data_IF_737775316554
#
_entry.id   IF_737775316554
#
_cell.length_a   1.000
_cell.length_b   1.000
_cell.length_c   1.000
_cell.angle_alpha   90.00
_cell.angle_beta   90.00
_cell.angle_gamma   90.00
#
_symmetry.space_group_name_H-M   'P 1'
#
loop_
_entity.id
_entity.type
_entity.pdbx_description
1 polymer ?
#
# COMPACT_ATOMS: atom_id res chain seq x y z
N UNK A 1 -14.13 23.73 16.40
CA UNK A 1 -13.09 23.47 17.53
C UNK A 1 -12.14 23.27 16.10
N UNK A 2 -10.92 23.57 17.06
CA UNK A 2 -9.60 23.06 16.14
C UNK A 2 -9.13 21.41 16.50
N UNK A 3 -8.29 20.59 15.62
CA UNK A 3 -8.07 19.13 15.52
C UNK A 3 -7.00 19.22 14.33
N UNK A 4 -6.67 18.01 14.80
CA UNK A 4 -5.58 17.53 13.58
C UNK A 4 -5.92 16.58 13.26
N UNK A 5 -5.79 16.08 11.95
CA UNK A 5 -6.32 14.94 11.22
C UNK A 5 -5.35 14.65 10.58
N UNK A 6 -4.78 13.11 10.92
CA UNK A 6 -3.95 12.37 10.15
C UNK A 6 -4.01 11.33 9.51
N UNK A 7 -3.62 10.98 8.41
CA UNK A 7 -3.53 9.90 7.58
C UNK A 7 -2.46 9.37 6.73
N UNK A 8 -1.53 8.13 6.28
CA UNK A 8 -0.74 7.81 5.99
C UNK A 8 -1.17 6.57 4.54
N UNK A 9 -0.16 6.70 3.67
CA UNK A 9 -0.24 5.60 2.53
C UNK A 9 1.36 5.17 2.80
N UNK A 10 1.51 4.35 1.90
CA UNK A 10 2.61 3.55 2.15
C UNK A 10 2.47 3.47 -0.06
N UNK A 11 3.69 2.53 -0.30
CA UNK A 11 4.35 2.47 -1.50
C UNK A 11 4.37 0.77 -1.70
N UNK A 12 4.28 0.50 -3.21
CA UNK A 12 3.96 -0.75 -3.32
C UNK A 12 4.57 -1.98 -2.70
N UNK A 13 6.42 -1.65 -2.70
CA UNK A 13 7.02 -2.25 -1.93
C UNK A 13 7.24 -2.19 -0.67
N UNK A 14 6.15 -1.55 0.09
CA UNK A 14 6.23 -1.85 1.78
C UNK A 14 5.45 -3.41 1.76
N UNK A 15 6.49 -3.67 2.71
CA UNK A 15 6.09 -5.33 2.97
C UNK A 15 4.28 -6.14 2.90
N UNK A 16 3.52 -5.72 3.51
CA UNK A 16 2.25 -6.07 3.74
C UNK A 16 1.71 -5.15 2.48
N UNK A 17 1.73 -4.26 2.22
CA UNK A 17 1.20 -3.79 0.86
C UNK A 17 1.67 -4.33 -0.46
N UNK A 18 2.99 -5.46 -0.71
CA UNK A 18 3.33 -6.64 -1.56
C UNK A 18 2.61 -7.44 -1.22
N UNK A 19 2.40 -8.17 0.29
CA UNK A 19 1.01 -9.58 0.34
C UNK A 19 -0.16 -9.28 -0.29
N UNK A 20 -0.50 -7.64 -0.50
CA UNK A 20 -1.75 -7.19 -0.77
C UNK A 20 -2.03 -7.56 -2.03
N UNK A 21 -0.92 -6.71 -3.08
CA UNK A 21 -1.52 -7.29 -4.26
C UNK A 21 -0.62 -8.30 -5.01
N UNK A 22 0.51 -9.38 -4.40
CA UNK A 22 0.67 -10.89 -4.83
C UNK A 22 -1.33 -11.40 -4.54
N UNK A 23 -1.77 -11.12 -3.70
CA UNK A 23 -3.05 -11.94 -3.40
C UNK A 23 -4.32 -11.20 -4.17
N UNK A 24 -4.30 -10.15 -4.36
CA UNK A 24 -4.73 -9.65 -5.71
C UNK A 24 -4.98 -10.33 -6.67
N UNK A 25 -3.63 -10.46 -7.23
CA UNK A 25 -3.29 -11.32 -8.45
C UNK A 25 -3.86 -12.39 -8.67
N UNK A 26 -3.85 -12.92 -7.32
CA UNK A 26 -4.14 -14.54 -7.54
C UNK A 26 -5.72 -14.72 -7.86
N UNK A 27 -6.54 -14.12 -7.22
CA UNK A 27 -8.08 -13.53 -7.18
C UNK A 27 -8.28 -13.08 -8.77
N UNK A 28 -7.61 -12.17 -9.02
CA UNK A 28 -7.55 -11.44 -10.55
C UNK A 28 -7.57 -12.80 -11.35
N UNK A 29 -6.61 -13.78 -11.35
CA UNK A 29 -6.19 -14.91 -12.57
C UNK A 29 -7.07 -15.69 -12.30
N UNK A 30 -7.73 -15.78 -10.93
CA UNK A 30 -8.84 -17.15 -10.55
C UNK A 30 -9.92 -16.17 -11.42
N UNK A 31 -10.49 -15.53 -11.44
CA UNK A 31 -11.97 -14.57 -11.67
C UNK A 31 -11.62 -14.46 -13.03
N UNK A 32 -10.62 -14.33 -14.01
CA UNK A 32 -10.13 -14.24 -15.14
C UNK A 32 -10.66 -15.58 -16.04
N UNK A 33 -10.38 -16.55 -15.37
CA UNK A 33 -10.89 -17.87 -15.52
C UNK A 33 -12.16 -18.83 -15.29
N UNK A 34 -12.51 -18.30 -14.37
CA UNK A 34 -13.30 -18.76 -13.75
C UNK A 34 -14.21 -17.41 -12.89
N UNK A 35 -15.16 -17.04 -13.23
CA UNK A 35 -15.72 -16.03 -12.40
C UNK A 35 -16.53 -16.27 -11.27
N UNK A 36 -16.95 -17.86 -10.95
CA UNK A 36 -17.42 -17.95 -9.42
C UNK A 36 -16.55 -19.02 -8.80
N UNK A 37 -15.26 -18.25 -9.26
CA UNK A 37 -13.82 -18.42 -8.03
C UNK A 37 -14.01 -17.75 -6.67
N UNK A 38 -14.03 -18.51 -5.74
CA UNK A 38 -13.94 -18.37 -4.46
C UNK A 38 -12.88 -18.65 -3.35
N UNK A 39 -12.42 -17.56 -3.01
CA UNK A 39 -10.59 -17.29 -2.85
C UNK A 39 -10.58 -16.50 -1.49
N UNK A 40 -9.79 -17.97 -0.74
CA UNK A 40 -9.53 -16.84 0.70
C UNK A 40 -7.94 -17.09 1.20
N UNK A 41 -6.92 -16.50 0.07
CA UNK A 41 -5.47 -17.05 -0.22
C UNK A 41 -4.83 -15.66 0.38
N UNK A 42 -4.18 -16.14 1.39
CA UNK A 42 -3.54 -14.93 2.06
C UNK A 42 -2.10 -15.72 1.95
N UNK A 43 -0.80 -14.27 2.06
CA UNK A 43 0.27 -14.46 2.06
C UNK A 43 0.98 -13.77 3.16
N UNK A 44 2.40 -13.81 3.57
CA UNK A 44 3.03 -13.74 4.15
C UNK A 44 4.84 -13.49 3.80
N UNK A 45 5.49 -12.85 3.91
CA UNK A 45 6.47 -12.21 3.36
C UNK A 45 7.65 -11.66 4.71
N UNK A 46 9.08 -12.57 4.27
CA UNK A 46 9.81 -12.10 5.42
C UNK A 46 11.26 -12.55 4.95
N UNK A 47 12.59 -11.35 4.59
CA UNK A 47 13.75 -11.84 3.87
C UNK A 47 13.05 -12.16 2.80
N UNK A 48 13.95 -13.26 2.07
CA UNK A 48 13.93 -14.09 0.64
C UNK A 48 12.36 -15.22 1.07
N UNK A 49 11.79 -15.48 1.76
CA UNK A 49 10.91 -16.13 1.39
C UNK A 49 8.69 -15.33 1.66
N UNK A 50 8.30 -16.10 0.56
CA UNK A 50 7.01 -15.87 0.58
C UNK A 50 5.98 -17.12 0.80
N UNK A 51 5.27 -17.29 2.11
CA UNK A 51 4.18 -18.20 2.05
C UNK A 51 3.12 -17.29 1.90
N UNK A 52 2.36 -18.65 0.78
CA UNK A 52 0.79 -18.64 0.24
C UNK A 52 0.36 -19.77 0.68
N UNK A 53 -0.86 -18.68 1.55
CA UNK A 53 -2.02 -20.02 2.11
C UNK A 53 -3.05 -20.15 2.29
N UNK A 54 -3.99 -20.89 2.70
CA UNK A 54 -5.34 -20.25 2.77
C UNK A 54 -6.58 -21.64 1.55
N UNK A 55 -7.95 -20.95 1.29
CA UNK A 55 -7.96 -21.75 1.08
C UNK A 55 -8.95 -21.46 -0.75
N UNK A 56 -9.05 -22.01 -1.53
CA UNK A 56 -9.58 -21.82 -2.98
C UNK A 56 -10.70 -22.56 -3.61
N UNK A 57 -12.13 -22.02 -4.04
CA UNK A 57 -12.61 -23.25 -4.40
C UNK A 57 -13.28 -22.58 -5.95
N UNK A 58 -12.02 -23.12 -6.99
CA UNK A 58 -11.98 -22.52 -8.22
C UNK A 58 -11.92 -23.80 -9.32
N UNK A 59 -12.21 -23.92 -10.75
CA UNK A 59 -11.76 -24.21 -11.79
C UNK A 59 -10.92 -23.56 -11.92
N UNK A 60 -10.17 -22.14 -12.26
CA UNK A 60 -8.88 -21.92 -12.57
C UNK A 60 -7.68 -22.67 -11.82
N UNK A 61 -7.14 -22.77 -13.01
CA UNK A 61 -5.26 -23.42 -13.09
C UNK A 61 -4.41 -21.84 -12.78
N UNK A 62 -4.01 -21.53 -11.45
CA UNK A 62 -2.95 -20.71 -11.22
C UNK A 62 -2.23 -20.72 -11.00
N UNK A 63 -0.93 -20.63 -11.54
CA UNK A 63 0.55 -20.33 -11.25
C UNK A 63 0.86 -19.55 -10.40
N UNK A 64 0.89 -19.76 -9.08
CA UNK A 64 0.64 -18.77 -7.92
C UNK A 64 2.43 -18.63 -7.81
N UNK A 65 3.33 -19.46 -8.11
CA UNK A 65 4.92 -19.22 -8.19
C UNK A 65 4.73 -18.18 -9.24
N UNK A 66 4.44 -18.26 -10.57
CA UNK A 66 5.15 -17.26 -11.54
C UNK A 66 4.02 -16.19 -11.32
N UNK A 67 3.31 -15.98 -10.95
CA UNK A 67 2.38 -14.79 -10.47
C UNK A 67 3.61 -14.00 -9.40
N UNK A 68 3.63 -14.82 -8.23
CA UNK A 68 4.14 -14.33 -7.06
C UNK A 68 5.21 -13.57 -7.37
N UNK A 69 6.41 -14.03 -8.06
CA UNK A 69 7.62 -14.39 -8.59
C UNK A 69 7.70 -12.99 -9.80
N UNK A 70 6.79 -12.60 -10.69
CA UNK A 70 6.70 -11.56 -11.37
C UNK A 70 5.96 -10.54 -10.89
N UNK A 71 5.16 -10.13 -9.74
CA UNK A 71 4.78 -9.05 -8.64
C UNK A 71 6.28 -8.54 -8.26
N UNK A 72 7.37 -9.80 -7.39
CA UNK A 72 7.59 -9.11 -6.98
C UNK A 72 9.15 -8.66 -7.86
N UNK A 73 9.53 -8.94 -9.38
CA UNK A 73 10.05 -8.71 -9.79
C UNK A 73 9.32 -6.81 -10.10
N UNK A 74 8.45 -6.49 -10.72
CA UNK A 74 7.84 -5.50 -11.02
C UNK A 74 8.04 -4.54 -9.77
N UNK A 75 8.41 -4.97 -8.54
CA UNK A 75 7.78 -4.55 -7.27
C UNK A 75 10.07 -3.53 -7.27
N UNK A 76 10.61 -4.40 -7.96
CA UNK A 76 11.98 -4.50 -7.93
C UNK A 76 13.11 -5.05 -6.89
N UNK A 77 12.26 -6.38 -6.67
CA UNK A 77 13.30 -7.28 -5.74
C UNK A 77 14.30 -7.87 -6.78
N UNK A 78 15.08 -8.05 -6.45
CA UNK A 78 16.01 -8.77 -6.93
C UNK A 78 16.88 -9.91 -6.74
N UNK A 79 16.18 -10.51 -5.99
CA UNK A 79 16.60 -11.63 -5.34
C UNK A 79 15.59 -13.14 -5.57
N UNK A 80 15.87 -14.13 -5.69
CA UNK A 80 15.33 -15.00 -5.42
C UNK A 80 14.77 -15.51 -4.29
N UNK A 81 13.21 -15.80 -4.25
CA UNK A 81 12.18 -15.94 -3.29
C UNK A 81 12.25 -17.54 -3.00
N UNK A 82 12.24 -17.99 -2.16
CA UNK A 82 11.57 -19.29 -1.57
C UNK A 82 9.76 -19.30 -1.37
N UNK A 83 9.00 -19.99 -2.04
CA UNK A 83 7.74 -19.78 -2.34
C UNK A 83 7.29 -21.13 -1.19
N UNK A 84 6.60 -21.15 -0.33
CA UNK A 84 6.10 -22.42 0.73
C UNK A 84 4.15 -22.07 0.50
N UNK A 85 3.91 -22.86 -0.09
CA UNK A 85 2.42 -23.10 -0.20
C UNK A 85 1.82 -24.17 0.48
N UNK A 86 0.73 -23.95 1.05
CA UNK A 86 -0.38 -24.43 1.79
C UNK A 86 -1.43 -23.84 1.46
N UNK A 87 -2.20 -24.94 0.11
CA UNK A 87 -3.60 -24.13 -0.18
C UNK A 87 -4.16 -25.23 -0.07
N UNK A 88 -5.68 -25.52 0.38
CA UNK A 88 -6.64 -26.48 0.17
C UNK A 88 -8.30 -25.76 -0.33
N UNK A 89 -8.76 -27.08 -0.58
CA UNK A 89 -10.23 -26.56 -1.15
C UNK A 89 -10.70 -26.07 0.22
N UNK A 90 -12.27 -25.33 0.44
CA UNK A 90 -12.95 -24.41 0.98
C UNK A 90 -13.73 -26.20 1.45
N UNK A 91 -14.02 -26.11 3.28
CA UNK A 91 -14.23 -27.18 3.91
C UNK A 91 -15.29 -27.14 3.51
N UNK A 92 -16.08 -28.59 3.38
CA UNK A 92 -17.32 -28.61 2.71
C UNK A 92 -18.53 -28.06 3.50
N UNK A 93 -18.24 -27.76 5.40
CA UNK A 93 -19.13 -27.10 6.08
C UNK A 93 -19.08 -25.86 5.56
N UNK A 94 -18.05 -24.91 5.21
CA UNK A 94 -18.08 -23.87 5.43
C UNK A 94 -18.58 -23.40 4.23
N UNK A 95 -18.38 -24.29 3.07
CA UNK A 95 -19.50 -24.23 1.85
C UNK A 95 -20.53 -24.25 1.52
N UNK A 96 -21.18 -25.28 2.41
CA UNK A 96 -22.65 -25.35 2.74
C UNK A 96 -23.08 -23.68 3.37
N UNK A 97 -22.62 -23.13 4.00
CA UNK A 97 -23.12 -21.87 4.78
C UNK A 97 -23.32 -20.99 3.75
N UNK A 98 -22.31 -21.15 2.76
CA UNK A 98 -21.54 -19.89 2.22
C UNK A 98 -22.35 -19.74 0.66
N UNK A 99 -22.33 -21.16 0.18
CA UNK A 99 -23.04 -21.15 -1.53
C UNK A 99 -24.54 -21.19 -1.33
N UNK A 100 -25.14 -20.12 -2.37
CA UNK A 100 -26.66 -19.96 -2.32
C UNK A 100 -26.95 -20.02 -3.80
N UNK A 101 -28.03 -20.01 -3.92
CA UNK A 101 -28.66 -19.24 -5.28
C UNK A 101 -28.40 -17.85 -5.86
N UNK A 102 -28.38 -17.13 -4.46
CA UNK A 102 -28.57 -15.63 -4.27
C UNK A 102 -27.15 -15.68 -4.02
N UNK A 103 -26.46 -14.33 -4.86
CA UNK A 103 -25.09 -13.90 -4.54
C UNK A 103 -25.15 -12.98 -3.24
N UNK A 104 -24.55 -12.96 -2.18
CA UNK A 104 -24.46 -13.20 -0.92
C UNK A 104 -23.18 -13.02 -0.12
N UNK A 105 -22.89 -12.12 0.97
CA UNK A 105 -21.60 -12.21 1.46
C UNK A 105 -21.12 -13.45 1.95
N UNK A 106 -20.11 -13.84 1.72
CA UNK A 106 -19.16 -15.14 2.00
C UNK A 106 -18.93 -15.13 3.91
N UNK A 107 -18.87 -14.02 4.79
CA UNK A 107 -18.83 -13.94 5.82
C UNK A 107 -19.62 -12.92 6.38
N UNK A 108 -20.20 -12.75 7.93
CA UNK A 108 -20.17 -11.83 8.50
C UNK A 108 -18.99 -10.51 8.35
N UNK A 109 -20.15 -9.57 8.49
CA UNK A 109 -19.00 -8.06 8.48
C UNK A 109 -20.08 -7.21 8.67
N UNK A 110 -18.71 -5.90 9.31
CA UNK A 110 -19.47 -4.83 9.41
C UNK A 110 -18.35 -3.43 8.27
N UNK A 111 -19.81 -2.89 7.48
CA UNK A 111 -19.32 -1.89 6.47
C UNK A 111 -19.28 -0.17 7.39
N UNK A 112 -18.54 0.61 7.03
CA UNK A 112 -18.21 1.80 7.29
C UNK A 112 -18.18 2.60 5.91
N UNK A 113 -18.88 3.83 5.64
CA UNK A 113 -18.93 4.49 4.50
C UNK A 113 -18.92 5.86 5.12
N UNK A 114 -18.36 6.65 4.62
CA UNK A 114 -17.86 7.91 4.83
C UNK A 114 -17.17 8.64 3.49
N UNK A 115 -18.20 9.86 3.21
CA UNK A 115 -17.65 10.84 1.97
C UNK A 115 -17.85 12.03 2.39
N UNK A 116 -16.77 13.19 2.33
CA UNK A 116 -16.66 14.62 2.45
C UNK A 116 -16.55 15.40 1.05
N UNK A 117 -16.86 16.50 0.99
CA UNK A 117 -16.81 17.03 -0.54
C UNK A 117 -15.81 18.16 -0.60
N UNK A 118 -14.75 17.69 0.74
CA UNK A 118 -13.39 18.78 0.46
C UNK A 118 -12.73 18.23 -0.42
N UNK A 119 -12.45 17.35 -1.18
CA UNK A 119 -11.68 16.98 -1.91
C UNK A 119 -12.45 16.92 -3.39
N UNK A 120 -12.07 16.18 -5.21
CA UNK A 120 -12.86 16.10 -6.06
C UNK A 120 -13.00 14.48 -5.93
N UNK A 121 -12.37 13.80 -5.54
CA UNK A 121 -12.26 12.21 -4.71
C UNK A 121 -13.22 12.29 -3.66
N UNK A 122 -14.19 13.00 -2.87
CA UNK A 122 -15.08 12.65 -2.17
C UNK A 122 -14.20 12.18 -0.47
N UNK A 123 -13.00 12.24 -0.59
CA UNK A 123 -12.07 11.75 -0.05
C UNK A 123 -11.87 12.85 1.60
N UNK A 124 -11.37 12.32 2.34
CA UNK A 124 -10.71 13.46 3.17
C UNK A 124 -9.17 13.78 3.03
N UNK A 125 -9.05 15.25 2.72
CA UNK A 125 -7.67 15.94 2.29
C UNK A 125 -6.36 15.04 2.69
N UNK A 126 -6.18 14.45 4.12
CA UNK A 126 -4.77 14.08 4.18
C UNK A 126 -4.82 13.11 3.89
N UNK A 127 -5.60 11.92 3.74
CA UNK A 127 -5.32 10.76 2.30
C UNK A 127 -5.16 11.01 1.24
N UNK A 128 -5.94 11.84 0.91
CA UNK A 128 -5.73 12.18 -0.43
C UNK A 128 -4.06 12.46 -0.91
N UNK A 129 -3.81 13.60 -0.42
CA UNK A 129 -2.26 13.95 -0.24
C UNK A 129 -1.48 13.00 -0.17
N UNK A 130 -1.71 12.20 1.13
CA UNK A 130 -0.55 10.70 1.04
C UNK A 130 -0.64 10.08 0.18
N UNK A 131 -1.69 9.76 -0.65
CA UNK A 131 -1.68 8.52 -1.50
C UNK A 131 -1.17 9.78 -2.58
N UNK A 132 -1.42 10.60 -3.07
CA UNK A 132 -0.54 11.71 -4.34
C UNK A 132 0.81 11.45 -3.75
N UNK A 133 1.56 11.84 -3.13
CA UNK A 133 2.50 11.36 -2.53
C UNK A 133 3.16 10.39 -2.67
N UNK A 134 3.06 9.00 -2.27
CA UNK A 134 2.94 7.53 -2.81
C UNK A 134 2.89 7.62 -3.97
N UNK A 135 2.21 7.57 -4.84
CA UNK A 135 1.82 7.97 -6.57
C UNK A 135 3.04 8.73 -7.10
N UNK A 136 3.32 9.90 -6.76
CA UNK A 136 4.06 10.33 -7.13
C UNK A 136 5.76 10.29 -6.85
N UNK A 137 6.16 9.85 -5.97
CA UNK A 137 7.27 8.79 -5.54
C UNK A 137 7.70 7.66 -6.49
N UNK A 138 6.81 6.62 -7.22
CA UNK A 138 6.29 5.44 -7.47
C UNK A 138 6.61 5.82 -9.09
N UNK A 139 5.84 7.02 -9.40
CA UNK A 139 6.32 7.47 -10.68
C UNK A 139 8.33 8.03 -10.80
N UNK A 140 8.61 8.61 -9.97
CA UNK A 140 9.84 9.00 -9.98
C UNK A 140 10.98 8.12 -9.18
N UNK A 141 10.52 7.14 -8.63
CA UNK A 141 11.68 6.24 -8.36
C UNK A 141 12.03 4.90 -9.90
N UNK A 142 11.27 4.78 -10.28
CA UNK A 142 10.64 4.22 -11.90
C UNK A 142 11.98 4.76 -12.71
N UNK A 143 11.78 6.04 -12.29
CA UNK A 143 13.19 6.66 -13.39
C UNK A 143 14.86 6.59 -12.92
N UNK A 144 14.92 6.04 -11.92
CA UNK A 144 16.33 5.59 -11.18
C UNK A 144 16.40 4.59 -10.35
N UNK A 145 17.46 3.76 -10.58
CA UNK A 145 18.00 2.91 -9.63
C UNK A 145 18.48 3.47 -8.26
N UNK A 146 17.92 4.40 -8.03
CA UNK A 146 19.29 4.83 -6.38
C UNK A 146 17.62 4.41 -5.26
N UNK A 147 16.69 4.71 -6.11
CA UNK A 147 15.06 4.83 -4.88
C UNK A 147 14.66 3.61 -5.07
N UNK A 148 14.36 3.00 -3.65
CA UNK A 148 13.44 1.97 -3.72
C UNK A 148 12.56 1.94 -3.38
N UNK A 149 11.30 0.38 -4.03
CA UNK A 149 9.80 0.52 -3.63
C UNK A 149 9.48 0.57 -2.89
N UNK A 150 10.00 0.57 -1.37
CA UNK A 150 9.40 0.76 -0.08
C UNK A 150 9.20 1.99 0.43
N UNK A 151 8.41 2.91 0.21
CA UNK A 151 8.46 4.08 1.20
C UNK A 151 6.81 4.18 1.94
N UNK A 152 6.38 5.11 2.28
CA UNK A 152 5.73 5.86 3.29
C UNK A 152 5.50 7.33 3.64
N UNK A 153 4.20 7.86 3.20
CA UNK A 153 3.58 9.16 3.74
C UNK A 153 2.99 9.26 4.47
N UNK A 154 3.06 10.31 5.46
CA UNK A 154 2.00 11.23 6.35
C UNK A 154 1.64 12.41 6.47
N UNK A 155 0.27 12.39 6.58
CA UNK A 155 0.37 14.05 6.55
C UNK A 155 -0.59 14.10 7.20
N UNK A 156 -0.45 15.39 7.89
CA UNK A 156 -1.51 15.75 9.20
C UNK A 156 -1.96 17.20 8.64
N UNK A 157 -3.23 17.48 8.86
CA UNK A 157 -3.85 18.64 8.53
C UNK A 157 -4.61 19.21 10.01
N UNK A 158 -4.62 20.68 9.84
CA UNK A 158 -5.02 21.33 10.88
C UNK A 158 -6.87 22.14 10.46
N UNK A 159 -7.46 21.38 11.39
CA UNK A 159 -8.70 21.86 10.78
C UNK A 159 -9.54 22.72 11.68
N UNK A 160 -10.17 23.73 11.33
CA UNK A 160 -11.23 24.01 12.46
C UNK A 160 -12.44 23.63 12.12
N UNK A 161 -13.36 23.20 12.45
CA UNK A 161 -14.69 22.83 12.76
C UNK A 161 -14.37 21.64 11.30
N UNK A 162 -14.83 22.16 10.19
CA UNK A 162 -14.90 20.99 8.54
C UNK A 162 -13.88 21.67 7.71
N UNK A 163 -12.99 22.79 8.32
CA UNK A 163 -12.50 23.76 7.15
C UNK A 163 -10.92 23.37 7.30
N UNK A 164 -10.62 22.68 6.92
CA UNK A 164 -9.02 22.73 6.47
C UNK A 164 -8.22 24.14 6.29
N UNK A 165 -7.18 24.15 7.25
CA UNK A 165 -6.20 25.90 7.68
C UNK A 165 -4.96 25.67 7.35
N UNK A 166 -4.23 24.46 7.72
CA UNK A 166 -2.85 24.32 6.98
C UNK A 166 -2.22 22.92 7.12
N UNK A 167 -1.72 22.66 6.46
CA UNK A 167 -0.68 21.60 6.81
C UNK A 167 0.31 21.53 8.24
N UNK A 168 -0.30 20.68 9.00
CA UNK A 168 0.45 20.51 10.24
C UNK A 168 1.76 19.77 10.34
N UNK A 169 1.77 18.41 9.50
CA UNK A 169 3.21 18.00 9.23
C UNK A 169 2.82 17.06 8.13
N UNK A 170 4.33 16.91 7.18
CA UNK A 170 4.35 15.93 6.47
C UNK A 170 5.49 15.50 6.54
N UNK A 171 5.06 14.18 6.12
CA UNK A 171 6.48 13.15 6.36
C UNK A 171 6.45 12.01 5.43
N UNK A 172 7.62 11.75 4.72
CA UNK A 172 7.62 10.91 3.63
C UNK A 172 9.26 10.42 4.05
N UNK A 173 8.84 9.19 4.46
CA UNK A 173 10.30 8.15 4.76
C UNK A 173 10.37 7.62 3.19
N UNK A 174 11.28 6.80 2.68
CA UNK A 174 11.97 6.40 1.11
C UNK A 174 13.14 5.43 1.54
N UNK A 175 13.08 4.31 1.27
CA UNK A 175 14.60 3.42 0.74
C UNK A 175 15.14 4.15 -0.37
N UNK A 176 16.67 4.11 0.18
CA UNK A 176 17.34 4.56 -0.77
C UNK A 176 18.72 3.76 -0.70
N UNK A 177 19.32 3.68 -2.09
CA UNK A 177 21.25 3.29 -1.99
C UNK A 177 21.48 3.91 -1.11
N UNK A 178 22.60 2.99 -0.58
CA UNK A 178 23.92 3.72 0.86
C UNK A 178 24.81 4.69 0.01
N UNK A 179 25.08 4.51 -1.39
CA UNK A 179 25.75 5.58 -2.08
C UNK A 179 25.04 7.06 -1.86
N UNK A 180 23.81 7.29 -1.58
CA UNK A 180 23.58 8.80 -1.48
C UNK A 180 23.10 9.20 0.21
N UNK A 181 23.99 10.20 0.12
CA UNK A 181 23.58 11.59 1.50
C UNK A 181 22.48 11.60 1.61
N UNK A 182 21.98 11.91 2.92
CA UNK A 182 20.80 12.51 3.60
C UNK A 182 20.35 13.82 3.61
N UNK A 183 21.19 14.59 2.62
CA UNK A 183 20.74 15.59 2.24
C UNK A 183 20.22 15.54 0.78
N UNK A 184 21.29 14.54 0.10
CA UNK A 184 20.74 14.30 -1.34
C UNK A 184 19.34 13.49 -1.14
N UNK A 185 19.07 12.74 -0.49
CA UNK A 185 17.84 12.28 -0.60
C UNK A 185 16.93 13.40 -0.17
N UNK A 186 16.99 13.92 1.12
CA UNK A 186 16.15 15.30 1.05
C UNK A 186 16.02 15.96 0.47
N UNK A 187 16.58 16.31 -0.78
CA UNK A 187 16.68 17.41 -1.22
C UNK A 187 15.95 16.84 -2.83
N UNK A 188 16.52 15.75 -3.35
CA UNK A 188 16.13 15.28 -4.34
C UNK A 188 14.18 14.49 -4.12
N UNK A 189 13.73 14.52 -2.89
CA UNK A 189 12.38 13.93 -2.60
C UNK A 189 11.55 15.13 -2.37
N UNK A 190 12.64 16.31 -1.74
CA UNK A 190 11.56 17.57 -1.99
C UNK A 190 11.14 18.03 -3.41
N UNK A 191 12.26 17.93 -4.10
CA UNK A 191 12.23 18.68 -5.63
C UNK A 191 10.87 17.82 -6.53
N UNK A 192 11.18 15.93 -6.52
CA UNK A 192 10.47 15.60 -7.57
C UNK A 192 9.14 14.89 -6.86
N UNK A 193 8.88 15.39 -5.64
CA UNK A 193 8.07 14.03 -4.82
C UNK A 193 7.35 15.46 -4.18
N UNK A 194 8.06 16.17 -3.07
CA UNK A 194 6.74 16.82 -2.31
C UNK A 194 6.38 17.84 -3.01
N UNK A 195 7.12 19.02 -3.58
CA UNK A 195 7.39 20.13 -3.91
C UNK A 195 5.56 20.15 -5.38
N UNK A 196 5.85 19.37 -5.63
CA UNK A 196 5.50 19.15 -7.17
C UNK A 196 3.88 18.77 -6.59
N UNK A 197 3.46 18.23 -5.43
CA UNK A 197 2.22 17.69 -5.19
C UNK A 197 1.89 18.88 -4.26
N UNK A 198 2.40 19.59 -2.96
CA UNK A 198 2.22 20.75 -2.52
C UNK A 198 1.49 21.87 -3.03
N UNK A 199 2.63 22.49 -4.17
CA UNK A 199 1.83 22.89 -5.46
C UNK A 199 0.58 23.27 -5.54
N UNK A 200 -0.35 22.06 -5.45
CA UNK A 200 -1.80 21.90 -5.83
C UNK A 200 -2.53 22.37 -4.29
N UNK A 201 -2.04 22.64 -3.19
CA UNK A 201 -2.40 22.75 -2.48
C UNK A 201 -1.35 24.22 -1.69
N UNK A 202 -1.15 25.00 -2.47
CA UNK A 202 -0.12 26.24 -2.14
C UNK A 202 -0.99 26.79 -0.58
N UNK A 203 -2.44 27.06 -0.75
CA UNK A 203 -3.32 27.83 0.06
C UNK A 203 -2.99 27.69 1.58
N UNK A 204 -3.02 25.70 1.74
CA UNK A 204 -2.46 25.43 2.84
C UNK A 204 -1.12 25.53 3.47
N UNK A 205 -0.26 25.79 2.86
CA UNK A 205 0.98 26.05 3.11
C UNK A 205 1.22 27.16 4.10
N UNK A 206 1.61 26.78 5.47
CA UNK A 206 1.38 27.79 6.88
C UNK A 206 2.92 28.09 6.67
N UNK A 207 3.29 28.66 7.84
CA UNK A 207 4.98 29.41 8.34
C UNK A 207 5.17 27.75 8.93
N UNK A 208 4.49 27.06 9.45
CA UNK A 208 4.51 25.85 10.12
C UNK A 208 4.96 24.53 9.24
N UNK A 209 4.69 24.51 7.98
CA UNK A 209 4.81 23.44 6.95
C UNK A 209 6.11 23.20 6.64
N UNK A 210 6.54 22.24 7.68
CA UNK A 210 7.99 21.87 6.97
C UNK A 210 7.98 20.22 6.56
N UNK A 211 7.84 20.23 5.20
CA UNK A 211 8.32 18.80 5.79
C UNK A 211 9.34 17.82 6.04
N UNK A 212 9.22 16.81 6.32
CA UNK A 212 10.15 15.77 6.75
C UNK A 212 10.80 14.70 5.84
N UNK A 213 11.80 14.15 5.47
CA UNK A 213 12.13 13.15 4.85
C UNK A 213 13.26 12.50 5.65
N UNK A 214 12.81 11.09 5.54
CA UNK A 214 13.69 10.33 6.41
C UNK A 214 14.02 10.19 8.12
N UNK A 215 12.71 10.66 8.57
CA UNK A 215 13.36 11.78 9.71
C UNK A 215 14.22 10.64 10.76
N UNK A 216 13.92 8.85 10.40
CA UNK A 216 14.68 8.03 11.28
C UNK A 216 16.06 7.89 11.00
N UNK A 217 16.38 8.56 9.46
CA UNK A 217 18.23 8.44 9.01
C UNK A 217 18.16 8.04 7.87
N UNK A 218 19.04 6.37 7.91
CA UNK A 218 19.07 6.02 6.32
C UNK A 218 18.09 5.19 6.41
N UNK A 219 17.47 4.66 5.01
CA UNK A 219 16.60 4.06 4.90
C UNK A 219 16.73 2.52 4.00
N UNK A 220 17.96 1.55 4.02
CA UNK A 220 18.83 1.59 2.99
C UNK A 220 18.31 -0.22 3.07
N UNK A 221 18.00 -0.49 4.29
CA UNK A 221 17.28 -2.16 4.24
C UNK A 221 15.83 -1.95 3.76
N UNK A 222 15.46 -2.44 2.48
CA UNK A 222 13.40 -2.43 2.62
C UNK A 222 12.85 -3.58 2.17
N UNK A 223 11.46 -3.24 2.61
CA UNK A 223 10.99 -4.27 2.15
C UNK A 223 11.08 -5.62 3.02
N UNK A 224 10.48 -6.60 2.00
CA UNK A 224 10.63 -7.66 3.19
C UNK A 224 11.81 -7.85 3.87
N UNK A 225 12.96 -7.62 3.52
CA UNK A 225 14.38 -7.82 4.23
C UNK A 225 14.43 -6.61 6.25
N UNK A 226 13.94 -5.54 5.16
CA UNK A 226 13.83 -4.61 6.63
C UNK A 226 12.87 -4.93 7.61
N UNK A 227 11.85 -5.67 6.74
CA UNK A 227 10.36 -5.57 8.05
C UNK A 227 9.45 -6.72 7.31
N UNK A 228 8.58 -7.33 8.10
CA UNK A 228 7.33 -8.61 7.62
C UNK A 228 5.90 -7.89 7.09
N UNK A 229 5.86 -8.73 5.83
CA UNK A 229 4.76 -8.21 6.08
C UNK A 229 3.44 -9.69 5.93
N UNK A 230 2.49 -9.05 5.87
CA UNK A 230 1.07 -9.76 5.58
C UNK A 230 -0.51 -8.96 5.04
N UNK A 231 -0.87 -10.19 4.35
CA UNK A 231 -2.15 -9.09 3.93
C UNK A 231 -3.16 -8.56 4.55
N UNK A 232 -3.47 -7.86 4.53
CA UNK A 232 -5.04 -7.15 4.94
C UNK A 232 -4.39 -6.22 6.63
N UNK A 233 -2.77 -6.21 6.34
CA UNK A 233 -2.48 -5.00 7.43
C UNK A 233 -2.25 -3.44 7.29
N UNK A 234 -2.82 -3.05 5.99
CA UNK A 234 -2.60 -1.95 5.28
C UNK A 234 -3.71 -1.23 5.55
N UNK A 235 -5.09 -1.32 6.29
CA UNK A 235 -6.14 -0.79 5.76
C UNK A 235 -6.46 0.74 6.32
N UNK A 236 -5.48 0.92 7.05
CA UNK A 236 -4.93 2.93 6.79
C UNK A 236 -5.07 3.19 5.51
N UNK A 237 -4.52 2.36 4.87
CA UNK A 237 -4.31 2.95 2.73
C UNK A 237 -5.30 2.50 2.53
N UNK A 238 -5.97 1.43 2.51
CA UNK A 238 -7.57 1.18 1.97
C UNK A 238 -8.57 2.04 2.08
N UNK A 239 -8.54 2.64 3.12
CA UNK A 239 -9.57 3.25 3.80
C UNK A 239 -10.88 2.69 3.81
#
# INVERSE_FOLDING_TARGET
MIRVVTSESVNIGHPDKTCDTIADAFLDEALRQDPNSQMAVECAIKNDKLFIYGEATTKAKIDYDSIAKEILKDIGYKNEFTIIKELSEQSPDINQAVVKEELRANDQGMVYGYATAETDEYMPLPIVVAHKLMRKYEEFRRTTDKYFADAKSQVSVLYDDNKALEFATIIVSVSHSNEITKEEVKQTIDDNVITPILSEYAYLIGKNTVPVVNPSGKFTIWGSFGDSGCVGRKIVVDT
#
